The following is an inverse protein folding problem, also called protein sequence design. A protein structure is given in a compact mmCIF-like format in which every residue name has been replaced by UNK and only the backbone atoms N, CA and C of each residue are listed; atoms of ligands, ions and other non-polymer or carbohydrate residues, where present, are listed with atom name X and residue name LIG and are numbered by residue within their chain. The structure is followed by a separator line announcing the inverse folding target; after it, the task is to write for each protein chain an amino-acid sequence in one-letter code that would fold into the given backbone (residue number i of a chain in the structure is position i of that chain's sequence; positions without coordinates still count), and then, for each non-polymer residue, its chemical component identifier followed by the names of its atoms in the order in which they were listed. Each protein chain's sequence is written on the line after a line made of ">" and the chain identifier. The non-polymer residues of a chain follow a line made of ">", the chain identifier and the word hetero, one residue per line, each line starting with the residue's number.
data_IF_713005416753
#
_entry.id   IF_713005416753
#
_cell.length_a   1.000
_cell.length_b   1.000
_cell.length_c   1.000
_cell.angle_alpha   90.00
_cell.angle_beta   90.00
_cell.angle_gamma   90.00
#
_symmetry.space_group_name_H-M   'P 1'
#
loop_
_entity.id
_entity.type
_entity.pdbx_description
1 polymer ?
#
# COMPACT_ATOMS: atom_id res chain seq x y z
N UNK A 1 -4.85 8.81 -17.84
CA UNK A 1 -3.64 9.19 -16.95
C UNK A 1 -3.60 8.08 -15.88
N UNK A 2 -2.23 7.70 -15.73
CA UNK A 2 -1.66 6.24 -14.52
C UNK A 2 -1.00 7.45 -13.58
N UNK A 3 -2.16 7.48 -11.92
CA UNK A 3 -1.43 7.76 -10.77
C UNK A 3 -1.07 6.65 -9.71
N UNK A 4 0.26 7.02 -9.53
CA UNK A 4 1.08 5.96 -8.38
C UNK A 4 0.72 6.39 -7.17
N UNK A 5 0.17 5.98 -5.98
CA UNK A 5 0.48 6.00 -4.75
C UNK A 5 1.15 5.33 -4.10
N UNK A 6 2.38 5.63 -3.42
CA UNK A 6 3.60 5.02 -2.88
C UNK A 6 4.05 5.04 -1.68
N UNK A 7 3.54 3.96 -0.84
CA UNK A 7 4.34 4.04 0.62
C UNK A 7 5.19 3.33 0.95
N UNK A 8 6.30 3.81 1.20
CA UNK A 8 7.84 2.84 1.16
C UNK A 8 7.69 2.20 2.85
N UNK A 9 8.23 1.10 2.74
CA UNK A 9 7.80 0.16 3.75
C UNK A 9 9.46 0.34 4.35
N UNK A 10 9.46 0.33 5.67
CA UNK A 10 10.41 0.69 6.79
C UNK A 10 11.16 -0.42 7.63
N UNK A 11 10.33 -1.59 6.94
CA UNK A 11 11.15 -3.37 7.25
C UNK A 11 11.87 -3.46 6.95
N UNK A 12 13.31 -3.81 8.05
CA UNK A 12 14.43 -3.97 7.37
C UNK A 12 14.65 -5.17 6.97
N UNK A 13 13.70 -6.45 7.36
CA UNK A 13 14.05 -7.63 6.58
C UNK A 13 12.81 -8.38 5.91
N UNK A 14 12.38 -7.05 5.07
CA UNK A 14 11.35 -7.48 4.02
C UNK A 14 11.45 -7.78 3.09
N UNK A 15 11.23 -8.75 2.11
CA UNK A 15 11.39 -8.60 0.29
C UNK A 15 10.40 -7.52 0.14
N UNK A 16 9.33 -7.24 0.46
CA UNK A 16 8.19 -5.78 0.25
C UNK A 16 9.28 -4.48 0.63
N UNK A 17 9.38 -3.85 -0.44
CA UNK A 17 10.37 -2.41 -0.18
C UNK A 17 9.07 -1.04 -0.24
N UNK A 18 8.02 -1.75 -0.74
CA UNK A 18 6.81 -0.31 -0.71
C UNK A 18 5.81 -1.11 -1.04
N UNK A 19 4.65 -0.36 -1.24
CA UNK A 19 3.13 -0.71 -1.73
C UNK A 19 2.75 0.55 -1.81
N UNK A 20 1.41 -0.11 -2.40
CA UNK A 20 0.27 1.40 -2.33
C UNK A 20 -0.67 1.13 -3.37
N UNK A 21 -1.06 2.08 -3.54
CA UNK A 21 -2.82 2.48 -5.15
C UNK A 21 -2.39 2.71 -6.48
N UNK A 22 -2.26 2.27 -7.45
CA UNK A 22 -2.79 2.89 -9.11
C UNK A 22 -3.91 2.58 -9.11
N UNK A 23 -3.86 3.87 -9.30
CA UNK A 23 -5.08 4.82 -10.29
C UNK A 23 -5.54 4.90 -11.70
N UNK A 24 -6.08 3.80 -12.44
CA UNK A 24 -6.04 3.78 -13.83
C UNK A 24 -7.02 4.86 -14.03
N UNK A 25 -7.02 5.82 -15.25
CA UNK A 25 -7.96 6.59 -15.48
C UNK A 25 -8.91 7.02 -14.82
N UNK A 26 -8.58 7.92 -13.33
CA UNK A 26 -9.29 8.16 -12.48
C UNK A 26 -10.87 7.26 -12.59
N UNK A 27 -10.44 5.64 -12.58
CA UNK A 27 -11.66 5.18 -12.66
C UNK A 27 -11.56 4.10 -11.59
N UNK A 28 -10.72 3.40 -11.66
CA UNK A 28 -10.29 2.36 -11.05
C UNK A 28 -9.22 2.41 -10.11
N UNK A 29 -9.27 2.24 -8.72
CA UNK A 29 -8.07 2.00 -7.72
C UNK A 29 -7.82 0.50 -7.42
N UNK A 30 -6.59 0.08 -7.31
CA UNK A 30 -5.86 -1.16 -6.86
C UNK A 30 -4.82 -1.19 -5.99
N UNK A 31 -4.84 -1.85 -5.16
CA UNK A 31 -3.79 -2.16 -4.35
C UNK A 31 -2.47 -2.81 -5.41
N UNK A 32 -1.28 -2.53 -4.93
CA UNK A 32 -0.12 -3.48 -5.44
C UNK A 32 0.95 -3.33 -4.13
N UNK A 33 1.88 -4.33 -4.44
CA UNK A 33 3.22 -4.03 -3.70
C UNK A 33 4.53 -4.37 -4.55
N UNK A 34 5.31 -3.08 -4.02
CA UNK A 34 6.81 -3.48 -4.62
C UNK A 34 7.69 -4.85 -4.28
N UNK A 35 7.95 -5.19 -4.55
CA UNK A 35 9.25 -6.32 -4.09
C UNK A 35 10.27 -6.39 -4.51
N UNK A 36 11.26 -6.79 -3.90
CA UNK A 36 12.99 -6.89 -4.53
C UNK A 36 12.75 -8.74 -4.74
N UNK A 37 13.68 -8.65 -5.56
CA UNK A 37 13.98 -10.14 -5.95
C UNK A 37 14.76 -10.49 -4.99
N UNK A 38 14.93 -11.81 -4.97
CA UNK A 38 15.78 -12.71 -3.82
C UNK A 38 17.52 -12.49 -4.28
N UNK A 39 17.95 -12.05 -5.32
CA UNK A 39 19.14 -12.14 -5.48
C UNK A 39 19.60 -10.16 -5.05
N UNK A 40 18.21 -9.44 -4.89
CA UNK A 40 18.59 -8.06 -4.50
C UNK A 40 18.93 -6.81 -5.63
N UNK A 41 18.81 -7.53 -6.85
CA UNK A 41 19.70 -6.76 -7.44
C UNK A 41 18.15 -6.13 -8.74
N UNK A 42 16.80 -6.66 -8.85
CA UNK A 42 15.27 -6.45 -9.31
C UNK A 42 14.54 -5.88 -8.41
N UNK A 43 13.86 -4.88 -8.62
CA UNK A 43 12.36 -4.32 -8.50
C UNK A 43 11.32 -4.64 -9.24
N UNK A 44 9.84 -5.20 -8.84
CA UNK A 44 9.27 -5.49 -9.47
C UNK A 44 7.74 -5.52 -8.60
N UNK A 45 6.52 -4.91 -9.73
CA UNK A 45 5.10 -5.20 -8.83
C UNK A 45 4.74 -6.30 -9.14
N UNK A 46 4.35 -6.52 -7.81
CA UNK A 46 3.00 -7.65 -7.53
C UNK A 46 1.50 -7.41 -7.31
N UNK A 47 0.63 -8.15 -8.43
CA UNK A 47 -0.85 -7.50 -8.30
C UNK A 47 -1.31 -8.41 -6.73
N UNK A 48 -2.64 -8.10 -6.56
CA UNK A 48 -3.27 -8.42 -5.42
C UNK A 48 -3.98 -9.92 -6.03
N UNK A 49 -3.35 -10.60 -5.43
CA UNK A 49 -3.62 -11.92 -5.42
C UNK A 49 -4.63 -12.85 -4.28
N UNK A 50 -4.77 -13.75 -4.83
CA UNK A 50 -5.63 -14.66 -3.50
C UNK A 50 -5.08 -16.48 -4.30
N UNK A 51 -5.18 -16.98 -2.89
CA UNK A 51 -4.99 -18.63 -3.04
C UNK A 51 -5.86 -19.09 -3.29
N UNK A 52 -6.43 -19.94 -4.18
CA UNK A 52 -7.47 -20.96 -4.82
C UNK A 52 -7.55 -22.00 -3.98
N UNK A 53 -8.83 -22.54 -4.10
CA UNK A 53 -9.15 -24.00 -3.13
C UNK A 53 -7.93 -24.92 -3.85
N UNK A 54 -7.17 -24.96 -4.73
CA UNK A 54 -6.73 -25.96 -5.07
C UNK A 54 -4.96 -25.52 -5.14
N UNK A 55 -4.59 -24.71 -4.09
CA UNK A 55 -3.26 -24.10 -3.66
C UNK A 55 -2.80 -23.02 -4.70
N UNK A 56 -3.21 -23.17 -5.88
CA UNK A 56 -2.85 -22.10 -6.70
C UNK A 56 -2.66 -20.64 -6.45
N UNK A 57 -2.15 -19.76 -6.37
CA UNK A 57 -2.52 -18.39 -6.84
C UNK A 57 -2.37 -17.72 -8.02
N UNK A 58 -3.58 -16.92 -7.72
CA UNK A 58 -4.07 -16.54 -8.71
C UNK A 58 -4.31 -14.94 -8.71
N UNK A 59 -4.00 -13.88 -9.10
CA UNK A 59 -4.49 -12.66 -9.20
C UNK A 59 -5.60 -12.13 -9.50
N UNK A 60 -6.24 -11.29 -8.87
CA UNK A 60 -7.45 -10.38 -9.12
C UNK A 60 -7.26 -9.53 -10.11
N UNK A 61 -6.19 -8.54 -10.28
CA UNK A 61 -5.82 -8.01 -11.04
C UNK A 61 -4.08 -8.44 -11.80
N UNK A 62 -4.72 -8.02 -13.06
CA UNK A 62 -3.83 -8.09 -14.38
C UNK A 62 -3.78 -7.29 -15.03
N UNK A 63 -2.73 -7.23 -15.96
CA UNK A 63 -2.37 -6.02 -17.38
C UNK A 63 -2.86 -6.91 -18.32
N UNK A 64 -4.01 -5.87 -18.88
CA UNK A 64 -4.50 -6.41 -20.47
C UNK A 64 -3.32 -7.03 -21.10
N UNK A 65 -2.44 -6.21 -21.16
CA UNK A 65 -0.51 -6.58 -22.05
C UNK A 65 0.67 -6.51 -21.38
N UNK A 66 1.66 -7.28 -21.90
CA UNK A 66 2.76 -6.98 -21.30
C UNK A 66 3.81 -5.68 -21.51
N UNK A 67 3.22 -4.89 -22.53
CA UNK A 67 3.80 -3.08 -22.52
C UNK A 67 3.02 -2.56 -21.46
N UNK A 68 1.39 -2.87 -21.11
CA UNK A 68 0.97 -2.37 -19.59
C UNK A 68 1.93 -2.48 -18.71
N UNK A 69 1.72 -4.42 -18.19
CA UNK A 69 2.92 -4.08 -17.06
C UNK A 69 4.20 -3.78 -16.96
N UNK A 70 4.69 -3.58 -18.04
CA UNK A 70 5.91 -2.76 -18.13
C UNK A 70 5.80 -1.10 -17.64
N UNK A 71 5.08 -0.53 -18.51
CA UNK A 71 4.19 0.90 -17.78
C UNK A 71 4.28 1.21 -16.54
N UNK A 72 3.28 0.26 -15.97
CA UNK A 72 3.37 0.08 -14.50
C UNK A 72 4.23 0.00 -13.57
N UNK A 73 5.18 -1.12 -14.05
CA UNK A 73 6.24 -1.03 -13.29
C UNK A 73 7.46 0.16 -13.27
N UNK A 74 8.00 0.40 -14.45
CA UNK A 74 8.59 1.51 -14.96
C UNK A 74 7.73 2.76 -13.98
N UNK A 75 6.56 3.53 -14.00
CA UNK A 75 6.29 4.23 -13.14
C UNK A 75 5.80 4.07 -11.77
N UNK A 76 5.95 2.83 -11.22
CA UNK A 76 5.88 2.56 -9.80
C UNK A 76 7.65 2.90 -9.17
N UNK A 77 8.63 2.12 -10.35
CA UNK A 77 9.99 2.38 -9.71
C UNK A 77 10.44 3.86 -9.76
N UNK A 78 9.91 4.35 -10.47
CA UNK A 78 10.96 6.06 -11.08
C UNK A 78 10.03 7.01 -9.24
N UNK A 79 8.69 6.42 -8.95
CA UNK A 79 8.57 7.21 -7.86
C UNK A 79 8.97 6.77 -6.35
N UNK A 80 9.00 5.47 -6.87
CA UNK A 80 9.54 4.26 -5.54
C UNK A 80 11.40 5.51 -5.58
N UNK A 81 12.01 5.72 -6.16
CA UNK A 81 13.48 6.43 -6.29
C UNK A 81 13.35 7.92 -6.35
N UNK A 82 12.16 8.32 -6.94
CA UNK A 82 11.53 9.58 -6.18
C UNK A 82 11.69 9.72 -5.02
N UNK A 83 10.41 8.75 -3.84
CA UNK A 83 10.68 8.93 -2.76
C UNK A 83 11.76 8.33 -1.71
N UNK A 84 12.65 7.91 -2.40
CA UNK A 84 13.68 7.07 -1.99
C UNK A 84 15.09 8.35 -1.75
N UNK A 85 15.40 9.19 -3.31
CA UNK A 85 16.31 9.89 -3.28
C UNK A 85 15.92 11.47 -2.71
N UNK A 86 14.52 11.74 -2.57
CA UNK A 86 14.19 12.81 -2.31
C UNK A 86 13.76 13.36 -0.66
N UNK A 87 13.88 11.97 0.05
CA UNK A 87 13.40 12.35 1.45
C UNK A 87 12.12 12.84 1.46
N UNK A 88 11.16 12.13 2.30
CA UNK A 88 10.40 12.80 3.13
C UNK A 88 9.05 13.65 2.76
N UNK A 89 7.97 13.10 1.55
CA UNK A 89 6.98 13.70 1.71
C UNK A 89 5.85 12.87 2.48
N UNK A 90 6.27 13.09 3.94
CA UNK A 90 5.30 12.94 4.73
C UNK A 90 3.57 13.81 4.57
N UNK A 91 2.74 12.61 3.70
CA UNK A 91 1.36 12.98 3.83
C UNK A 91 0.66 12.76 4.84
N UNK A 92 0.37 13.77 5.65
CA UNK A 92 -1.11 13.35 6.51
C UNK A 92 -2.20 13.70 6.20
N UNK A 93 -3.18 12.58 6.33
CA UNK A 93 -4.06 12.48 5.63
C UNK A 93 -5.48 13.31 5.99
N UNK A 94 -5.89 14.41 5.75
CA UNK A 94 -7.34 15.20 6.61
C UNK A 94 -8.04 14.04 6.98
N UNK A 95 -8.81 14.57 8.23
CA UNK A 95 -9.39 13.52 9.41
C UNK A 95 -10.54 14.31 9.00
N UNK A 96 -12.12 12.96 9.08
CA UNK A 96 -13.51 13.73 8.65
C UNK A 96 -13.62 13.55 9.69
N UNK A 97 -14.38 14.03 10.45
CA UNK A 97 -14.86 13.85 11.55
C UNK A 97 -16.55 13.72 11.81
N UNK A 98 -16.76 12.49 11.43
CA UNK A 98 -18.40 12.06 11.66
C UNK A 98 -18.82 12.08 12.93
N UNK A 99 -19.50 12.89 13.37
CA UNK A 99 -19.61 12.84 14.64
C UNK A 99 -21.46 12.80 14.61
N UNK A 100 -22.16 11.38 15.10
CA UNK A 100 -23.78 11.63 15.40
C UNK A 100 -24.24 11.67 17.12
N UNK A 101 -24.37 12.95 17.09
CA UNK A 101 -24.99 13.66 18.10
C UNK A 101 -25.96 12.00 19.53
N UNK A 102 -25.42 11.89 20.72
CA UNK A 102 -26.09 11.13 21.52
C UNK A 102 -25.89 10.83 22.87
N UNK A 103 -25.67 11.04 24.08
CA UNK A 103 -25.35 10.86 25.04
C UNK A 103 -25.62 9.62 25.87
N UNK A 104 -24.64 8.75 26.56
CA UNK A 104 -24.94 8.24 27.86
C UNK A 104 -23.87 8.11 28.54
N UNK A 105 -23.34 8.57 29.85
CA UNK A 105 -23.04 8.12 31.27
C UNK A 105 -22.17 6.65 31.56
N UNK A 106 -21.04 7.36 31.97
CA UNK A 106 -20.07 7.13 33.04
C UNK A 106 -20.11 5.91 33.43
N UNK A 107 -18.63 5.05 33.56
CA UNK A 107 -17.79 4.08 34.73
C UNK A 107 -16.16 4.25 34.65
N UNK A 108 -15.80 4.05 35.99
CA UNK A 108 -14.27 3.92 36.14
C UNK A 108 -14.18 2.69 36.24
N UNK A 109 -12.75 2.54 35.54
CA UNK A 109 -11.93 1.75 35.42
C UNK A 109 -10.58 1.98 34.70
N UNK A 110 -9.38 1.93 35.65
CA UNK A 110 -7.98 2.28 35.52
C UNK A 110 -7.07 1.30 34.39
N UNK A 111 -7.14 1.15 33.62
CA UNK A 111 -5.62 0.42 33.38
C UNK A 111 -4.72 0.81 31.99
N UNK A 112 -3.65 1.88 32.76
CA UNK A 112 -2.50 2.24 31.43
C UNK A 112 -2.11 1.30 31.49
N UNK A 113 -1.81 0.93 29.94
CA UNK A 113 -1.01 0.31 29.01
C UNK A 113 -1.12 1.15 27.74
N UNK A 114 0.07 1.68 27.68
CA UNK A 114 0.54 2.65 26.54
C UNK A 114 0.87 1.33 24.89
N UNK A 115 -0.05 1.13 24.54
CA UNK A 115 0.10 0.57 22.89
C UNK A 115 -0.42 1.68 22.10
N UNK A 116 0.70 2.28 21.49
CA UNK A 116 0.86 3.24 20.60
C UNK A 116 -0.34 2.05 19.45
N UNK A 117 -1.79 2.95 19.22
CA UNK A 117 -2.53 2.50 18.56
C UNK A 117 -2.75 3.60 16.71
N UNK A 118 -1.58 2.89 16.30
CA UNK A 118 -2.06 2.80 14.83
C UNK A 118 -1.37 1.69 13.89
N UNK A 119 -1.72 0.42 13.74
CA UNK A 119 -1.72 -0.24 12.66
C UNK A 119 -2.83 -0.43 11.98
N UNK A 120 -2.92 0.71 10.54
CA UNK A 120 -4.53 0.28 10.06
C UNK A 120 -4.43 -1.28 9.32
N UNK A 121 -5.38 -1.84 9.68
CA UNK A 121 -5.48 -3.13 8.58
C UNK A 121 -5.65 -2.54 7.40
#
# INVERSE_FOLDING_TARGET
>A
MLDVRLFLNNQQNSNRVAGGYLTVANLIKTHFSLLRTKSGDGLFVSFPSYQGKDGEWKNYVDSVNREAREQINAAVIDEYNKQRNGGSSSYTPPQVNNSPDGSVVQGSGERNSSIPGNRPF
#
